data_IF_695183925744
#
_entry.id   IF_695183925744
#
_cell.length_a   1.000
_cell.length_b   1.000
_cell.length_c   1.000
_cell.angle_alpha   90.00
_cell.angle_beta   90.00
_cell.angle_gamma   90.00
#
_symmetry.space_group_name_H-M   'P 1'
#
loop_
_entity.id
_entity.type
_entity.pdbx_description
1 polymer ?
#
# COMPACT_ATOMS: atom_id res chain seq x y z
N UNK A 1 -10.62 -7.91 -18.52
CA UNK A 1 -9.09 -7.63 -17.73
C UNK A 1 -9.93 -6.48 -16.80
N UNK A 2 -9.99 -6.52 -15.57
CA UNK A 2 -10.54 -5.57 -14.40
C UNK A 2 -9.72 -4.25 -14.47
N UNK A 3 -10.15 -2.98 -14.88
CA UNK A 3 -9.33 -1.59 -15.28
C UNK A 3 -9.41 -1.16 -13.58
N UNK A 4 -8.93 -2.29 -12.12
CA UNK A 4 -8.54 -1.89 -11.16
C UNK A 4 -6.58 -0.98 -11.26
N UNK A 5 -6.39 0.10 -10.81
CA UNK A 5 -5.37 0.37 -10.51
C UNK A 5 -3.87 -0.16 -10.06
N UNK A 6 -3.10 -0.75 -10.33
CA UNK A 6 -2.22 -1.23 -9.25
C UNK A 6 -1.85 -0.65 -8.11
N UNK A 7 -1.99 -1.55 -7.46
CA UNK A 7 -1.62 -1.17 -5.66
C UNK A 7 -0.30 -1.30 -5.54
N UNK A 8 -0.17 -0.62 -4.63
CA UNK A 8 1.30 -0.61 -3.98
C UNK A 8 1.78 -1.64 -3.13
N UNK A 9 1.03 -2.53 -2.94
CA UNK A 9 1.16 -3.76 -1.55
C UNK A 9 1.22 -5.00 -3.19
N UNK A 10 0.92 -5.05 -3.81
CA UNK A 10 0.47 -5.99 -5.18
C UNK A 10 1.79 -5.55 -6.26
N UNK A 11 2.02 -6.91 -6.49
CA UNK A 11 3.54 -6.95 -8.00
C UNK A 11 3.33 -6.28 -8.88
N UNK A 12 3.80 -5.67 -9.62
CA UNK A 12 3.63 -5.23 -10.84
C UNK A 12 3.66 -6.38 -11.93
N UNK A 13 2.92 -6.40 -13.28
CA UNK A 13 3.36 -7.46 -14.15
C UNK A 13 4.70 -7.36 -14.61
N UNK A 14 5.73 -6.08 -14.94
CA UNK A 14 7.19 -6.06 -14.99
C UNK A 14 7.50 -4.68 -14.20
N UNK A 15 8.78 -5.06 -13.66
CA UNK A 15 9.37 -3.95 -13.90
C UNK A 15 10.95 -3.95 -14.35
N UNK A 16 11.66 -3.01 -14.41
CA UNK A 16 13.11 -2.49 -14.71
C UNK A 16 13.63 -3.18 -13.13
N UNK A 17 15.22 -3.48 -13.36
CA UNK A 17 15.83 -3.32 -12.33
C UNK A 17 17.68 -3.02 -12.47
N UNK A 18 18.38 -3.26 -11.37
CA UNK A 18 19.73 -3.86 -11.95
C UNK A 18 20.24 -5.40 -11.72
N UNK A 19 20.67 -6.00 -12.17
CA UNK A 19 21.29 -7.27 -11.57
C UNK A 19 21.97 -7.13 -10.51
N UNK A 20 22.18 -7.68 -9.42
CA UNK A 20 23.18 -7.33 -7.90
C UNK A 20 24.75 -7.22 -8.53
N UNK A 21 24.90 -8.61 -9.28
CA UNK A 21 25.99 -8.97 -9.49
C UNK A 21 26.89 -8.56 -10.57
N UNK A 22 26.12 -7.81 -11.50
CA UNK A 22 27.39 -6.76 -12.35
C UNK A 22 26.77 -5.73 -12.89
N UNK A 23 25.18 -5.33 -12.21
CA UNK A 23 24.72 -3.69 -12.82
C UNK A 23 23.92 -3.79 -13.87
N UNK A 24 23.75 -4.99 -14.87
CA UNK A 24 23.10 -5.30 -16.34
C UNK A 24 21.85 -4.63 -15.60
N UNK A 25 21.26 -3.55 -16.73
CA UNK A 25 19.83 -3.88 -16.73
C UNK A 25 19.12 -4.77 -17.42
N UNK A 26 17.84 -5.25 -15.84
CA UNK A 26 17.08 -6.44 -16.39
C UNK A 26 16.01 -6.14 -16.11
N UNK A 27 15.23 -6.88 -16.67
CA UNK A 27 13.52 -6.89 -17.06
C UNK A 27 13.20 -7.76 -16.13
N UNK A 28 12.25 -7.77 -15.15
CA UNK A 28 11.57 -8.98 -14.71
C UNK A 28 10.02 -9.08 -14.76
N UNK A 29 9.89 -10.18 -14.94
CA UNK A 29 8.04 -10.39 -15.15
C UNK A 29 8.00 -11.49 -13.91
N UNK A 30 6.48 -11.03 -13.54
CA UNK A 30 5.82 -11.55 -12.26
C UNK A 30 5.48 -12.98 -12.71
N UNK A 31 5.76 -13.43 -11.83
CA UNK A 31 5.53 -15.18 -11.75
C UNK A 31 6.63 -16.34 -13.10
N UNK A 32 7.60 -15.73 -13.31
CA UNK A 32 8.73 -16.10 -14.53
C UNK A 32 10.10 -16.25 -13.64
N UNK A 33 10.40 -17.46 -13.65
CA UNK A 33 11.77 -17.06 -13.09
C UNK A 33 13.40 -17.09 -13.77
N UNK A 34 13.97 -15.77 -13.13
CA UNK A 34 15.12 -15.11 -13.54
C UNK A 34 14.54 -13.62 -14.43
N UNK A 35 14.87 -13.74 -15.65
CA UNK A 35 15.24 -11.88 -15.80
C UNK A 35 15.31 -12.25 -16.92
N UNK A 36 15.20 -10.95 -17.78
CA UNK A 36 15.52 -10.51 -19.66
C UNK A 36 17.00 -9.28 -19.59
N UNK A 37 17.98 -9.31 -20.08
CA UNK A 37 18.55 -8.44 -20.47
C UNK A 37 17.47 -7.24 -21.05
N UNK A 38 17.96 -6.11 -20.55
CA UNK A 38 17.23 -4.77 -21.38
C UNK A 38 18.39 -3.81 -22.60
N UNK A 39 17.55 -3.51 -23.75
CA UNK A 39 17.98 -3.52 -24.95
C UNK A 39 18.33 -2.07 -24.16
N UNK A 40 18.33 -1.37 -23.10
CA UNK A 40 18.60 -0.23 -22.75
C UNK A 40 20.08 0.16 -21.88
N UNK A 41 20.13 -1.13 -21.61
CA UNK A 41 21.62 -1.69 -21.37
C UNK A 41 22.92 -0.79 -21.27
N UNK A 42 23.09 0.34 -20.69
CA UNK A 42 24.37 1.00 -20.92
C UNK A 42 26.00 0.33 -20.14
N UNK A 43 25.73 -0.87 -20.03
CA UNK A 43 26.67 -1.82 -19.81
C UNK A 43 27.55 -1.15 -18.19
N UNK A 44 26.91 0.15 -17.75
CA UNK A 44 27.56 1.09 -16.60
C UNK A 44 26.13 1.47 -15.70
N UNK A 45 26.82 0.76 -14.36
CA UNK A 45 26.08 0.22 -13.04
C UNK A 45 25.11 1.29 -12.65
N UNK A 46 25.44 2.69 -12.43
CA UNK A 46 25.16 4.24 -12.42
C UNK A 46 23.69 4.31 -13.31
N UNK A 47 24.36 4.51 -14.31
CA UNK A 47 23.50 4.69 -16.07
C UNK A 47 22.44 3.93 -15.68
N UNK A 48 22.84 2.31 -15.74
CA UNK A 48 21.48 1.78 -15.25
C UNK A 48 20.45 1.46 -14.15
N UNK A 49 20.87 1.92 -13.31
CA UNK A 49 20.15 2.44 -12.03
C UNK A 49 18.97 3.49 -12.14
N UNK A 50 19.69 4.67 -12.71
CA UNK A 50 19.08 5.90 -13.25
C UNK A 50 17.72 5.45 -14.30
N UNK A 51 17.80 4.70 -15.12
CA UNK A 51 16.64 4.50 -16.15
C UNK A 51 15.73 3.73 -15.43
N UNK A 52 16.66 1.96 -14.52
CA UNK A 52 15.27 1.47 -13.73
C UNK A 52 14.72 2.15 -13.06
N UNK A 53 15.05 3.30 -11.99
CA UNK A 53 14.42 4.18 -11.62
C UNK A 53 13.44 4.90 -11.95
N UNK A 54 13.86 5.96 -13.35
CA UNK A 54 13.02 6.44 -13.89
C UNK A 54 11.98 5.78 -14.84
N UNK A 55 12.42 4.69 -15.28
CA UNK A 55 10.85 3.76 -15.83
C UNK A 55 10.09 3.20 -15.00
N UNK A 56 10.62 3.13 -13.54
CA UNK A 56 9.39 2.16 -12.27
C UNK A 56 8.74 3.34 -12.21
N UNK A 57 9.37 4.37 -11.88
CA UNK A 57 8.63 5.61 -11.37
C UNK A 57 7.72 6.29 -12.18
N UNK A 58 8.30 5.98 -13.37
CA UNK A 58 6.77 6.51 -14.40
C UNK A 58 5.68 5.68 -14.22
N UNK A 59 5.88 4.42 -14.43
CA UNK A 59 4.50 3.36 -13.96
C UNK A 59 4.20 3.06 -12.64
N UNK A 60 4.48 3.99 -11.58
CA UNK A 60 3.85 3.96 -10.25
C UNK A 60 4.63 2.67 -9.18
N UNK A 61 5.76 2.63 -9.96
CA UNK A 61 6.25 1.09 -9.60
C UNK A 61 7.60 1.71 -7.94
N UNK A 62 6.94 1.13 -7.06
CA UNK A 62 7.76 1.48 -5.58
C UNK A 62 8.72 0.19 -5.97
N UNK A 63 9.39 0.92 -5.11
CA UNK A 63 11.04 0.45 -4.66
C UNK A 63 10.92 -0.86 -3.58
N UNK A 64 10.23 -0.94 -3.16
CA UNK A 64 9.29 -1.86 -2.65
C UNK A 64 8.91 -3.25 -3.67
N UNK A 65 8.11 -2.81 -4.31
CA UNK A 65 7.77 -3.53 -5.65
C UNK A 65 8.88 -4.26 -6.52
N UNK A 66 9.85 -3.34 -6.94
CA UNK A 66 10.71 -4.11 -7.55
C UNK A 66 11.86 -4.93 -6.29
N UNK A 67 12.16 -4.50 -4.96
CA UNK A 67 12.50 -5.78 -4.64
C UNK A 67 12.17 -6.67 -4.62
N UNK A 68 10.45 -6.57 -4.20
CA UNK A 68 9.90 -7.81 -4.44
C UNK A 68 9.77 -8.72 -5.91
N UNK A 69 9.99 -7.91 -6.48
CA UNK A 69 10.20 -8.68 -8.01
C UNK A 69 11.14 -9.34 -8.26
N UNK A 70 12.63 -8.35 -7.79
CA UNK A 70 14.08 -8.87 -8.38
C UNK A 70 13.99 -10.39 -6.72
N UNK A 71 13.37 -10.54 -5.84
CA UNK A 71 13.89 -11.35 -5.08
C UNK A 71 12.81 -12.73 -5.61
N UNK A 72 11.53 -12.10 -6.10
CA UNK A 72 10.99 -13.15 -6.31
C UNK A 72 11.49 -14.24 -7.96
N UNK A 73 11.76 -13.17 -8.72
CA UNK A 73 12.28 -13.80 -10.00
C UNK A 73 13.64 -14.68 -9.59
N UNK A 74 14.77 -14.10 -8.74
CA UNK A 74 15.94 -14.55 -8.11
C UNK A 74 15.83 -16.00 -7.06
N UNK A 75 15.15 -15.84 -6.06
CA UNK A 75 14.46 -17.14 -5.10
C UNK A 75 13.32 -17.57 -5.22
N UNK A 76 12.31 -17.41 -6.08
CA UNK A 76 10.66 -18.13 -5.88
C UNK A 76 9.95 -16.79 -5.34
N UNK A 77 8.61 -17.16 -6.35
CA UNK A 77 7.21 -16.42 -6.16
C UNK A 77 6.93 -16.26 -4.71
N UNK A 78 7.39 -17.82 -4.00
CA UNK A 78 6.32 -18.02 -2.80
C UNK A 78 7.54 -17.45 -1.69
N UNK A 79 8.35 -17.11 -1.89
CA UNK A 79 9.59 -15.82 -0.64
C UNK A 79 8.77 -15.05 -0.41
N UNK A 80 9.12 -14.91 1.28
CA UNK A 80 8.19 -14.22 1.54
C UNK A 80 9.06 -12.47 0.86
N UNK A 81 10.36 -12.49 0.55
CA UNK A 81 10.63 -11.49 -0.13
C UNK A 81 10.43 -11.08 -1.50
N UNK A 82 9.59 -11.95 -2.13
CA UNK A 82 8.43 -11.89 -2.98
C UNK A 82 7.35 -10.87 -2.75
N UNK A 83 6.74 -11.17 -1.73
CA UNK A 83 5.52 -10.37 -0.67
C UNK A 83 6.04 -8.62 -0.70
N UNK A 84 5.75 -7.44 -1.36
CA UNK A 84 5.78 -6.18 -1.25
C UNK A 84 4.91 -6.04 0.63
N UNK A 85 4.09 -6.28 1.08
CA UNK A 85 3.82 -6.20 2.24
C UNK A 85 4.88 -6.91 3.50
N UNK A 86 5.52 -7.65 3.25
CA UNK A 86 6.88 -8.20 4.27
C UNK A 86 7.54 -6.98 3.91
N UNK A 87 8.24 -6.22 3.44
CA UNK A 87 9.18 -5.18 3.61
C UNK A 87 8.06 -4.20 4.33
N UNK A 88 6.99 -3.88 4.44
CA UNK A 88 6.24 -2.88 5.15
C UNK A 88 6.25 -3.55 6.62
N UNK A 89 5.73 -4.80 6.83
CA UNK A 89 5.86 -5.31 8.18
C UNK A 89 6.89 -5.48 9.03
N UNK A 90 7.92 -5.34 7.86
CA UNK A 90 9.50 -5.65 8.83
C UNK A 90 9.96 -4.10 8.98
N UNK A 91 9.21 -3.08 8.58
CA UNK A 91 9.28 -1.67 8.75
C UNK A 91 10.00 -1.18 9.78
N UNK A 92 11.20 -0.45 9.66
CA UNK A 92 11.59 -0.12 11.56
C UNK A 92 11.18 1.14 11.66
N UNK A 93 11.02 1.34 12.90
CA UNK A 93 10.70 3.07 13.61
C UNK A 93 11.68 3.44 13.76
N UNK A 94 11.78 4.84 13.37
CA UNK A 94 12.67 5.53 13.88
C UNK A 94 12.57 6.46 14.54
N UNK A 95 11.07 7.74 14.43
CA UNK A 95 10.53 8.35 15.24
C UNK A 95 9.46 9.23 14.58
N UNK A 96 9.27 9.87 15.46
CA UNK A 96 7.84 10.84 14.50
C UNK A 96 8.19 12.49 15.48
N UNK A 97 7.60 13.25 13.80
CA UNK A 97 8.43 14.68 14.15
C UNK A 97 6.84 15.36 14.23
N UNK A 98 6.61 16.41 14.93
CA UNK A 98 5.56 17.42 14.72
C UNK A 98 6.13 18.53 13.72
N UNK A 99 5.01 18.47 12.46
CA UNK A 99 5.43 19.21 11.13
C UNK A 99 4.54 20.33 11.62
N UNK A 100 4.88 21.06 10.38
CA UNK A 100 3.92 22.30 10.59
C UNK A 100 3.88 22.61 8.65
N UNK A 101 3.06 22.96 8.14
CA UNK A 101 3.44 23.29 6.76
C UNK A 101 1.79 22.53 6.36
N UNK A 102 2.32 22.25 5.03
CA UNK A 102 1.11 22.20 3.84
C UNK A 102 1.18 20.40 3.08
N UNK A 103 0.27 19.93 3.07
CA UNK A 103 0.00 18.82 1.75
C UNK A 103 -0.56 19.71 0.43
N UNK A 104 0.14 19.30 -0.17
CA UNK A 104 0.01 19.68 -2.08
C UNK A 104 -1.38 19.04 -2.53
N UNK A 105 -2.19 19.44 -2.92
CA UNK A 105 -3.31 18.93 -3.63
C UNK A 105 -1.79 17.84 -5.43
N UNK A 106 -2.60 17.06 -5.21
CA UNK A 106 -2.05 16.15 -6.72
C UNK A 106 -2.23 16.58 -7.60
N UNK A 107 -3.42 17.25 -8.00
CA UNK A 107 -4.20 17.55 -9.39
C UNK A 107 -4.28 19.29 -9.20
N UNK A 108 -4.43 19.67 -8.55
CA UNK A 108 -4.88 21.13 -8.01
C UNK A 108 -3.68 21.80 -7.75
N UNK A 109 -3.50 23.15 -8.19
CA UNK A 109 -2.20 24.08 -7.22
C UNK A 109 -2.68 24.48 -5.84
N UNK A 110 -3.46 23.67 -5.51
CA UNK A 110 -3.90 23.96 -4.17
C UNK A 110 -2.84 23.05 -2.91
N UNK A 111 -2.73 23.86 -1.85
CA UNK A 111 -2.15 23.28 -0.27
C UNK A 111 -2.69 23.64 0.83
N UNK A 112 -3.43 22.51 1.43
CA UNK A 112 -4.12 22.17 2.74
C UNK A 112 -3.15 22.17 3.75
N UNK A 113 -3.19 22.98 4.64
CA UNK A 113 -2.77 23.22 6.14
C UNK A 113 -2.58 21.88 6.60
N UNK A 114 -1.18 21.43 7.55
CA UNK A 114 -0.86 20.36 8.01
C UNK A 114 -0.15 20.89 9.49
N UNK A 115 -0.45 20.59 10.56
CA UNK A 115 -0.27 20.48 11.85
C UNK A 115 -0.12 19.02 12.40
N UNK A 116 1.04 18.27 11.90
CA UNK A 116 1.01 16.93 12.58
C UNK A 116 2.09 16.22 12.69
N UNK A 117 2.07 15.14 13.29
CA UNK A 117 3.08 13.78 13.46
C UNK A 117 3.65 13.79 11.63
N UNK A 118 4.56 13.30 11.86
CA UNK A 118 5.25 13.04 10.27
C UNK A 118 6.05 11.59 10.69
N UNK A 119 5.42 10.31 10.52
CA UNK A 119 6.07 9.13 10.97
C UNK A 119 7.67 8.75 10.35
N UNK A 120 8.12 8.33 10.50
CA UNK A 120 9.67 8.33 9.55
C UNK A 120 9.94 6.92 9.95
N UNK A 121 9.80 6.03 9.23
CA UNK A 121 10.50 4.46 9.06
C UNK A 121 11.81 4.07 8.10
N UNK A 122 12.53 3.43 8.40
CA UNK A 122 13.76 2.78 7.84
C UNK A 122 13.13 1.71 6.78
N UNK A 123 12.91 0.99 5.78
CA UNK A 123 12.23 0.22 4.73
C UNK A 123 13.81 -0.34 3.87
N UNK A 124 13.76 -1.16 3.81
CA UNK A 124 15.76 -1.68 2.83
C UNK A 124 16.53 -0.65 2.84
N UNK A 125 16.75 0.00 3.93
CA UNK A 125 17.97 0.91 4.41
C UNK A 125 17.62 2.72 3.98
N UNK A 126 16.02 2.50 3.57
CA UNK A 126 16.29 3.94 3.15
C UNK A 126 15.24 4.64 3.98
N UNK A 127 14.64 5.81 4.23
CA UNK A 127 13.81 6.67 5.24
C UNK A 127 12.63 7.08 4.11
N UNK A 128 11.31 6.61 4.49
CA UNK A 128 9.96 6.59 4.07
C UNK A 128 9.53 7.25 5.39
N UNK A 129 8.85 8.36 4.74
CA UNK A 129 7.67 9.12 5.60
C UNK A 129 6.32 8.46 5.63
N UNK A 130 5.40 8.84 6.41
CA UNK A 130 3.66 8.31 6.46
C UNK A 130 3.64 9.28 7.67
N UNK A 131 1.98 9.71 6.92
CA UNK A 131 0.73 10.62 7.72
C UNK A 131 0.07 9.43 8.54
N UNK A 132 -0.15 9.22 9.31
CA UNK A 132 -1.75 8.36 10.43
C UNK A 132 -2.96 9.04 9.36
N UNK A 133 -4.00 8.24 9.17
CA UNK A 133 -4.81 8.40 8.40
C UNK A 133 -6.06 9.36 8.86
N UNK A 134 -5.68 9.74 10.67
CA UNK A 134 -6.44 10.76 10.95
C UNK A 134 -5.80 12.12 10.74
N UNK A 135 -4.70 11.87 10.15
CA UNK A 135 -4.15 13.54 10.12
C UNK A 135 -3.91 13.89 8.56
N UNK A 136 -4.52 13.13 8.00
CA UNK A 136 -4.58 13.64 6.25
C UNK A 136 -5.83 14.81 6.12
N UNK A 137 -5.47 16.04 5.42
CA UNK A 137 -6.58 16.80 5.38
C UNK A 137 -8.13 16.34 4.96
N UNK A 138 -8.99 16.39 5.41
CA UNK A 138 -10.78 16.60 5.11
C UNK A 138 -11.01 16.13 3.55
N UNK A 139 -10.09 17.63 2.94
CA UNK A 139 -9.82 18.20 1.94
C UNK A 139 -10.02 16.91 0.71
N UNK A 140 -9.01 16.42 1.18
CA UNK A 140 -8.32 15.34 0.69
C UNK A 140 -9.13 13.75 0.21
N UNK A 141 -9.77 13.74 1.77
CA UNK A 141 -10.77 12.09 2.10
C UNK A 141 -12.14 12.56 2.07
N UNK A 142 -13.10 13.87 1.46
CA UNK A 142 -13.90 14.28 1.40
C UNK A 142 -14.82 13.42 -0.03
N UNK A 143 -16.25 13.44 -0.12
CA UNK A 143 -17.18 13.19 -0.84
C UNK A 143 -17.01 14.13 -2.43
N UNK A 144 -16.26 15.09 -1.93
CA UNK A 144 -16.07 16.29 -3.11
C UNK A 144 -14.76 16.25 -3.41
N UNK A 145 -13.58 15.27 -3.23
CA UNK A 145 -12.56 15.26 -3.61
C UNK A 145 -12.80 14.57 -4.36
N UNK A 146 -12.09 14.38 -5.96
CA UNK A 146 -12.25 13.01 -7.00
C UNK A 146 -11.01 12.30 -6.72
N UNK A 147 -10.63 11.73 -5.27
CA UNK A 147 -9.30 10.95 -4.71
C UNK A 147 -9.75 10.00 -3.95
N UNK A 148 -9.84 8.95 -4.07
CA UNK A 148 -9.91 7.43 -3.32
C UNK A 148 -8.76 7.48 -2.86
N UNK A 149 -7.73 7.52 -1.47
CA UNK A 149 -6.93 7.23 -0.58
C UNK A 149 -6.42 5.96 -0.43
N UNK A 150 -5.64 5.64 -0.71
CA UNK A 150 -4.68 3.99 -0.78
C UNK A 150 -3.59 4.11 0.44
N UNK A 151 -4.01 3.65 1.56
CA UNK A 151 -3.07 3.85 2.36
C UNK A 151 -2.11 2.55 2.60
N UNK A 152 -1.22 2.53 2.91
CA UNK A 152 -0.05 0.98 3.03
C UNK A 152 -0.69 0.75 4.40
N UNK A 153 -0.47 -1.11 4.49
CA UNK A 153 -0.57 -1.35 5.84
C UNK A 153 0.53 -1.67 6.58
N UNK A 154 1.22 -0.31 7.19
CA UNK A 154 2.50 0.02 8.08
C UNK A 154 2.45 -0.96 9.52
N UNK A 155 3.72 -1.87 9.33
CA UNK A 155 3.39 -2.50 10.51
C UNK A 155 1.99 -2.91 11.47
N UNK A 156 1.35 -3.21 10.19
CA UNK A 156 0.09 -3.82 10.93
C UNK A 156 -1.54 -2.43 11.03
N UNK A 157 -0.57 -1.56 10.60
CA UNK A 157 -1.82 -0.23 10.68
C UNK A 157 -2.14 0.66 9.38
N UNK A 158 -2.93 1.07 9.18
CA UNK A 158 -3.28 2.10 8.06
C UNK A 158 -2.75 3.56 8.24
N UNK A 159 -1.94 3.73 7.05
CA UNK A 159 -0.77 4.78 7.40
C UNK A 159 -0.72 5.34 5.56
N UNK A 160 -0.88 6.64 4.94
CA UNK A 160 -0.56 7.59 3.79
C UNK A 160 0.99 7.84 3.94
N UNK A 161 1.53 6.80 2.55
CA UNK A 161 3.05 7.07 2.21
C UNK A 161 3.02 8.77 1.58
N UNK A 162 3.81 9.17 2.08
CA UNK A 162 4.00 10.74 1.85
C UNK A 162 5.77 10.80 1.30
N UNK A 163 5.68 12.00 0.46
CA UNK A 163 7.39 12.71 0.57
C UNK A 163 7.21 14.11 1.79
N UNK A 164 8.61 14.63 1.95
CA UNK A 164 8.34 15.95 3.16
C UNK A 164 9.62 16.30 2.53
N UNK A 165 9.62 17.78 1.98
CA UNK A 165 10.68 18.93 1.74
C UNK A 165 10.40 19.91 2.77
N UNK A 166 11.83 19.94 3.30
CA UNK A 166 11.66 20.76 4.20
C UNK A 166 12.60 21.80 4.23
N UNK A 167 11.77 23.10 4.51
CA UNK A 167 12.27 24.33 4.06
C UNK A 167 13.18 24.94 5.03
N UNK A 168 14.21 26.09 4.80
CA UNK A 168 14.85 26.59 5.78
C UNK A 168 14.25 27.15 7.59
N UNK A 169 13.07 27.57 7.40
CA UNK A 169 12.30 28.24 8.19
C UNK A 169 11.42 27.20 8.84
N UNK A 170 11.63 25.81 8.86
CA UNK A 170 11.19 24.61 9.50
C UNK A 170 10.35 24.06 9.03
N UNK A 171 9.04 24.98 8.37
CA UNK A 171 7.85 24.25 7.92
C UNK A 171 8.10 23.25 6.80
N UNK A 172 7.02 22.67 6.37
CA UNK A 172 7.44 21.27 5.41
C UNK A 172 6.65 21.61 4.38
N UNK A 173 6.53 21.25 3.26
CA UNK A 173 5.74 20.81 2.24
C UNK A 173 5.57 19.12 2.19
N UNK A 174 4.45 18.71 2.17
CA UNK A 174 4.17 16.91 2.20
C UNK A 174 3.49 16.97 0.75
N UNK A 175 3.72 15.94 -0.26
CA UNK A 175 3.40 15.37 -1.02
C UNK A 175 2.68 13.81 -1.14
N UNK A 176 1.34 13.53 -1.46
CA UNK A 176 1.11 11.75 -1.34
C UNK A 176 2.02 11.27 -2.46
N UNK A 177 2.81 10.16 -2.36
CA UNK A 177 3.22 9.21 -2.86
C UNK A 177 2.24 8.67 -4.44
N UNK A 178 3.25 8.56 -5.17
CA UNK A 178 2.22 7.67 -6.26
C UNK A 178 2.00 6.68 -6.25
N UNK A 179 0.79 6.48 -6.89
CA UNK A 179 0.09 5.11 -6.51
C UNK A 179 -0.60 5.20 -4.75
N UNK A 180 -0.68 6.11 -4.16
CA UNK A 180 -0.88 6.24 -2.70
C UNK A 180 -2.61 6.81 -2.52
N UNK A 181 -3.02 7.37 -4.02
CA UNK A 181 -4.47 7.71 -4.24
C UNK A 181 -5.03 7.38 -6.19
N UNK A 182 -6.24 7.06 -6.35
CA UNK A 182 -6.42 7.45 -7.64
C UNK A 182 -7.32 8.56 -7.69
N UNK A 183 -7.60 8.41 -8.75
CA UNK A 183 -8.38 9.94 -9.30
C UNK A 183 -9.65 8.80 -9.87
N UNK A 184 -10.73 9.52 -9.36
CA UNK A 184 -11.90 9.30 -9.95
C UNK A 184 -12.85 8.61 -8.92
N UNK A 185 -13.93 8.35 -9.26
CA UNK A 185 -15.09 8.02 -8.37
C UNK A 185 -15.53 6.74 -8.26
N UNK A 186 -16.01 6.67 -6.84
CA UNK A 186 -16.45 4.77 -6.74
C UNK A 186 -17.82 5.61 -5.70
N UNK A 187 -18.61 4.64 -5.73
CA UNK A 187 -19.84 4.89 -5.05
C UNK A 187 -20.31 3.76 -4.76
N UNK A 188 -20.80 3.43 -3.54
CA UNK A 188 -21.62 2.20 -3.11
C UNK A 188 -22.89 2.96 -2.29
N UNK A 189 -24.27 2.15 -2.66
CA UNK A 189 -25.66 2.52 -2.01
C UNK A 189 -25.52 4.46 -2.06
N UNK A 190 -25.77 4.93 -2.85
CA UNK A 190 -25.31 6.46 -2.72
C UNK A 190 -23.96 7.17 -1.67
N UNK A 191 -22.93 6.54 -1.14
CA UNK A 191 -22.03 7.07 -0.54
C UNK A 191 -20.65 7.03 -1.17
N UNK A 192 -19.82 7.90 -1.51
CA UNK A 192 -18.06 8.34 -2.15
C UNK A 192 -17.74 7.21 -1.88
N UNK A 193 -16.69 6.62 -1.88
CA UNK A 193 -15.69 6.21 -1.54
C UNK A 193 -14.29 6.78 -1.54
N UNK A 194 -14.49 7.41 -0.35
CA UNK A 194 -13.30 8.12 -0.02
C UNK A 194 -12.01 7.49 0.44
N UNK A 195 -11.81 6.30 1.18
CA UNK A 195 -9.93 5.56 1.20
C UNK A 195 -10.84 3.87 1.02
N UNK A 196 -9.79 3.30 0.56
CA UNK A 196 -9.90 2.06 0.81
C UNK A 196 -8.48 1.26 1.20
N UNK A 197 -8.07 0.19 1.77
CA UNK A 197 -7.30 -0.59 2.19
C UNK A 197 -7.91 -2.10 1.99
N UNK A 198 -6.55 -3.07 1.15
CA UNK A 198 -6.74 -4.33 1.04
C UNK A 198 -5.90 -5.26 2.02
N UNK A 199 -6.12 -6.07 3.01
CA UNK A 199 -5.75 -6.70 3.41
C UNK A 199 -5.74 -8.17 2.86
N UNK A 200 -5.15 -8.62 2.84
CA UNK A 200 -5.15 -10.14 1.56
C UNK A 200 -6.55 -9.97 1.01
N UNK A 201 -6.84 -10.91 0.98
CA UNK A 201 -8.47 -11.02 0.55
C UNK A 201 -9.54 -10.26 0.64
N UNK A 202 -9.43 -9.43 1.98
CA UNK A 202 -10.26 -8.77 2.21
C UNK A 202 -10.01 -7.47 1.71
N UNK A 203 -11.03 -6.33 1.73
CA UNK A 203 -10.56 -5.35 1.18
C UNK A 203 -11.64 -4.14 1.92
N UNK A 204 -11.14 -3.31 2.69
CA UNK A 204 -11.99 -2.63 3.64
C UNK A 204 -12.45 -0.89 3.24
N UNK A 205 -13.50 -0.08 3.63
CA UNK A 205 -13.42 1.01 2.67
C UNK A 205 -14.27 1.80 3.34
N UNK A 206 -13.66 3.48 2.90
CA UNK A 206 -14.69 4.20 3.96
C UNK A 206 -15.63 4.82 2.62
N UNK A 207 -16.94 5.00 3.09
CA UNK A 207 -17.60 5.98 2.42
C UNK A 207 -18.22 7.25 3.24
N UNK A 208 -18.43 8.00 2.47
CA UNK A 208 -19.21 9.45 2.65
C UNK A 208 -20.46 9.36 1.77
N UNK A 209 -21.59 10.42 2.74
CA UNK A 209 -22.57 11.03 1.59
C UNK A 209 -23.39 12.17 2.73
N UNK A 210 -23.15 13.50 2.14
CA UNK A 210 -23.50 14.64 3.25
C UNK A 210 -25.10 14.58 2.75
N UNK A 211 -25.76 14.01 2.77
CA UNK A 211 -26.89 13.75 2.93
C UNK A 211 -28.12 12.78 3.42
N UNK A 212 -26.82 11.94 3.96
CA UNK A 212 -27.68 10.54 4.49
C UNK A 212 -27.97 11.06 6.35
N UNK A 213 -28.39 10.31 7.59
CA UNK A 213 -29.13 10.69 8.27
C UNK A 213 -27.49 10.49 9.19
N UNK A 214 -26.80 9.47 9.26
CA UNK A 214 -25.58 8.90 9.00
C UNK A 214 -24.32 9.36 8.17
N UNK A 215 -23.45 10.60 7.72
CA UNK A 215 -23.23 10.86 6.68
C UNK A 215 -21.95 10.28 6.26
N UNK A 216 -21.47 9.03 7.21
CA UNK A 216 -20.16 8.44 7.17
C UNK A 216 -19.87 6.75 7.12
N UNK A 217 -20.16 6.22 6.18
CA UNK A 217 -19.92 4.45 6.77
C UNK A 217 -18.37 4.08 6.26
N UNK A 218 -17.98 2.67 6.81
CA UNK A 218 -17.13 1.74 6.18
C UNK A 218 -17.82 0.77 6.19
N UNK A 219 -17.23 0.00 4.87
CA UNK A 219 -17.76 -1.18 4.45
C UNK A 219 -16.69 -2.05 4.27
N UNK A 220 -17.06 -3.58 4.29
CA UNK A 220 -16.02 -4.64 4.04
C UNK A 220 -16.43 -5.43 2.74
N UNK A 221 -15.54 -6.10 1.80
CA UNK A 221 -15.76 -7.24 0.83
C UNK A 221 -14.36 -8.25 1.16
N UNK A 222 -14.41 -9.35 0.62
CA UNK A 222 -13.95 -10.33 -0.06
C UNK A 222 -13.84 -9.94 -1.71
N UNK A 223 -12.75 -9.40 -1.87
CA UNK A 223 -12.03 -9.85 -3.50
C UNK A 223 -11.84 -10.65 -4.06
N UNK A 224 -12.28 -12.23 -3.11
CA UNK A 224 -12.29 -13.68 -4.65
C UNK A 224 -14.35 -13.64 -4.49
N UNK A 225 -14.68 -12.91 -3.67
CA UNK A 225 -16.04 -13.73 -4.08
C UNK A 225 -16.49 -12.53 -5.13
N UNK A 226 -16.28 -11.57 -5.83
CA UNK A 226 -16.39 -10.57 -6.52
C UNK A 226 -16.74 -11.16 -7.94
N UNK A 227 -16.09 -12.61 -8.51
CA UNK A 227 -16.20 -12.49 -9.95
C UNK A 227 -15.69 -11.48 -10.96
N UNK A 228 -16.85 -11.48 -12.11
CA UNK A 228 -16.69 -10.40 -13.10
C UNK A 228 -17.73 -9.18 -12.52
N UNK A 229 -18.26 -9.46 -11.55
CA UNK A 229 -19.46 -8.51 -10.79
C UNK A 229 -18.96 -7.29 -10.29
N UNK A 230 -20.13 -6.53 -9.99
CA UNK A 230 -19.12 -5.22 -9.35
C UNK A 230 -19.14 -5.34 -8.01
N UNK A 231 -17.94 -4.80 -6.96
CA UNK A 231 -17.55 -4.89 -5.41
C UNK A 231 -18.63 -5.52 -4.85
N UNK A 232 -18.98 -6.40 -4.04
CA UNK A 232 -20.21 -6.80 -3.31
C UNK A 232 -19.64 -6.34 -1.91
N UNK A 233 -20.08 -4.89 -1.24
CA UNK A 233 -19.49 -4.82 -0.38
C UNK A 233 -20.68 -5.11 0.74
N UNK A 234 -20.61 -5.40 2.46
CA UNK A 234 -21.30 -5.79 3.05
C UNK A 234 -20.43 -5.27 4.50
N UNK A 235 -21.50 -5.25 5.75
CA UNK A 235 -21.23 -5.33 7.46
C UNK A 235 -21.02 -3.70 6.98
N UNK A 236 -21.66 -2.85 6.56
CA UNK A 236 -21.98 -1.54 6.82
C UNK A 236 -22.05 -0.76 8.36
N UNK A 237 -20.73 -0.21 8.78
CA UNK A 237 -21.00 0.53 10.29
C UNK A 237 -20.98 2.08 9.64
N UNK A 238 -22.25 2.98 9.58
CA UNK A 238 -22.46 3.62 9.52
C UNK A 238 -22.72 4.56 10.97
N UNK A 239 -21.68 6.21 10.84
CA UNK A 239 -21.81 7.05 11.98
C UNK A 239 -21.40 8.30 11.29
N UNK A 240 -22.05 9.29 12.62
CA UNK A 240 -22.00 10.55 12.36
C UNK A 240 -21.10 11.50 12.20
N UNK A 241 -20.01 10.74 12.47
CA UNK A 241 -18.75 11.92 12.19
C UNK A 241 -17.58 11.39 11.92
N UNK A 242 -16.35 12.01 11.07
CA UNK A 242 -15.62 11.41 10.43
C UNK A 242 -14.59 10.46 11.22
N UNK A 243 -14.29 11.55 12.36
CA UNK A 243 -13.21 10.43 13.09
C UNK A 243 -13.81 9.29 13.46
N UNK A 244 -14.68 8.88 14.37
CA UNK A 244 -15.29 7.68 14.32
C UNK A 244 -15.33 6.73 13.13
N UNK A 245 -15.58 7.60 12.15
CA UNK A 245 -15.02 6.20 10.83
C UNK A 245 -13.92 6.09 10.29
N UNK A 246 -13.04 7.13 10.70
CA UNK A 246 -11.55 6.78 10.55
C UNK A 246 -11.26 5.96 11.72
N UNK A 247 -11.66 5.84 12.82
CA UNK A 247 -11.21 4.81 13.55
C UNK A 247 -11.59 3.50 13.49
N UNK A 248 -12.71 3.35 12.97
CA UNK A 248 -13.79 2.05 12.91
C UNK A 248 -12.76 1.49 11.24
N UNK A 249 -12.42 2.02 10.29
CA UNK A 249 -11.47 1.75 9.44
C UNK A 249 -10.41 1.15 9.29
N UNK A 250 -9.79 2.22 10.78
CA UNK A 250 -8.14 1.74 11.13
C UNK A 250 -8.51 0.37 11.58
N UNK A 251 -9.10 -0.03 12.98
CA UNK A 251 -9.45 -0.96 13.71
C UNK A 251 -9.91 -1.93 13.15
N UNK A 252 -10.87 -2.29 11.72
CA UNK A 252 -11.09 -3.30 10.81
C UNK A 252 -10.19 -3.66 10.28
N UNK A 253 -9.69 -2.61 9.60
CA UNK A 253 -8.05 -3.35 9.21
C UNK A 253 -7.37 -4.11 9.48
N UNK A 254 -6.82 -3.62 10.84
CA UNK A 254 -5.54 -3.79 11.98
C UNK A 254 -5.99 -5.25 12.55
N UNK A 255 -7.51 -5.35 12.62
CA UNK A 255 -7.94 -6.52 13.17
C UNK A 255 -8.09 -7.36 12.18
N UNK A 256 -7.92 -7.42 10.66
CA UNK A 256 -8.32 -8.15 9.57
C UNK A 256 -6.66 -9.06 9.41
N UNK A 257 -5.51 -7.98 9.32
CA UNK A 257 -4.31 -8.26 9.59
C UNK A 257 -3.67 -8.96 10.80
N UNK A 258 -4.26 -8.80 11.96
CA UNK A 258 -3.96 -9.34 12.66
C UNK A 258 -4.41 -11.15 12.28
N UNK A 259 -5.36 -10.97 12.52
CA UNK A 259 -6.43 -12.52 11.95
C UNK A 259 -5.45 -13.11 10.91
N UNK A 260 -4.73 -12.49 10.05
CA UNK A 260 -4.28 -13.15 8.93
C UNK A 260 -2.53 -13.50 9.45
N UNK A 261 -1.81 -12.70 10.01
CA UNK A 261 -0.76 -13.15 10.52
C UNK A 261 -0.89 -14.09 11.85
N UNK A 262 -1.75 -14.28 12.46
CA UNK A 262 -1.92 -15.70 13.23
C UNK A 262 -2.18 -16.90 12.30
N UNK A 263 -3.29 -16.32 11.54
CA UNK A 263 -3.03 -17.88 9.84
C UNK A 263 -1.90 -18.43 9.92
N UNK A 264 -1.18 -17.15 9.42
CA UNK A 264 0.25 -18.02 8.86
C UNK A 264 1.05 -18.76 9.48
N UNK A 265 1.69 -18.00 10.90
CA UNK A 265 2.36 -18.57 12.58
C UNK A 265 1.16 -19.96 12.00
N UNK A 266 -0.10 -20.30 12.49
CA UNK A 266 -0.68 -21.72 12.81
C UNK A 266 -0.20 -22.21 11.96
N UNK A 267 -0.67 -21.87 10.50
CA UNK A 267 0.00 -22.77 9.66
C UNK A 267 1.45 -23.43 9.32
N UNK A 268 2.28 -22.76 9.57
CA UNK A 268 3.69 -23.06 9.42
C UNK A 268 4.17 -23.91 11.10
N UNK A 269 3.04 -23.33 11.74
CA UNK A 269 3.54 -24.45 12.71
C UNK A 269 3.02 -26.01 12.72
N UNK A 270 1.53 -25.92 11.68
CA UNK A 270 1.02 -27.32 11.33
C UNK A 270 2.53 -28.26 10.35
N UNK A 271 3.00 -27.20 9.52
CA UNK A 271 3.94 -27.81 8.57
C UNK A 271 5.24 -28.49 9.19
N UNK A 272 5.79 -27.31 10.37
CA UNK A 272 6.65 -28.16 11.18
C UNK A 272 6.82 -28.93 11.81
N UNK A 273 5.25 -29.17 12.47
CA UNK A 273 4.75 -30.49 13.45
C UNK A 273 5.24 -31.82 12.86
N UNK A 274 6.28 -32.68 13.11
CA UNK A 274 6.10 -34.35 12.32
C UNK A 274 4.54 -35.04 12.41
N UNK A 275 4.54 -35.33 11.41
CA UNK A 275 2.90 -36.29 11.15
C UNK A 275 3.73 -37.46 12.09
N UNK A 276 2.65 -37.68 13.51
CA UNK A 276 2.90 -38.47 14.29
C UNK A 276 2.40 -40.27 13.37
N UNK A 277 3.51 -41.03 13.01
CA UNK A 277 2.82 -42.27 12.58
C UNK A 277 1.92 -42.83 13.13
N UNK A 278 1.07 -42.82 12.57
CA UNK A 278 -0.59 -43.58 13.22
C UNK A 278 0.70 -45.33 13.10
N UNK A 279 0.91 -45.72 14.38
CA UNK A 279 1.75 -46.91 14.65
C UNK A 279 0.19 -48.46 14.37
N UNK A 280 1.00 -49.07 13.32
CA UNK A 280 0.23 -50.68 12.72
C UNK A 280 0.67 -50.82 14.22
N UNK A 281 -0.73 -50.71 15.05
CA UNK A 281 -1.08 -52.01 16.05
C UNK A 281 -2.07 -52.77 15.83
N UNK A 282 -1.56 -54.02 15.94
CA UNK A 282 -2.02 -55.38 15.96
C UNK A 282 -3.63 -55.86 15.10
#
# INVERSE_FOLDING_TARGET
MRNEPMRRNELPETCFSILPSSGQLIIIRCGERGYYPSEWDTEKREENREIASSHNARRGITDIQEAAMLAGSMFGWNTPGANPQWYLDNARYVNSNIVQGHIKDPIMSVYYPVSSFLLRYEIMGKQHFYLPMDKLPQELMSQRSQFIMLPDMLCGVPAMPVTATFAQNGSCTIQLEHGSYVVGEAVNQEYHITARIRVGSAEFVMGECEKAPAPFVTWQRNCKNDGDGPPNFFWGHYRSDRSSCIEDFCERATDEYKKQQNRMVQQEQKRTTPKKERGESR
#
